data_IF_629527016482
#
_entry.id   IF_629527016482
#
_cell.length_a   1.000
_cell.length_b   1.000
_cell.length_c   1.000
_cell.angle_alpha   90.00
_cell.angle_beta   90.00
_cell.angle_gamma   90.00
#
_symmetry.space_group_name_H-M   'P 1'
#
loop_
_entity.id
_entity.type
_entity.pdbx_description
1 polymer ?
#
# COMPACT_ATOMS: atom_id res chain seq x y z
N UNK A 1 -36.19 -27.47 10.11
CA UNK A 1 -34.43 -27.76 10.75
C UNK A 1 -33.66 -26.74 9.82
N UNK A 2 -33.61 -25.73 10.77
CA UNK A 2 -32.70 -25.16 9.86
C UNK A 2 -31.60 -25.27 10.29
N UNK A 3 -30.56 -26.14 8.76
CA UNK A 3 -29.05 -26.20 8.71
C UNK A 3 -28.49 -24.66 9.79
N UNK A 4 -28.08 -24.80 11.24
CA UNK A 4 -27.14 -23.86 11.28
C UNK A 4 -25.86 -24.15 10.16
N UNK A 5 -25.28 -23.01 9.14
CA UNK A 5 -24.23 -23.16 8.20
C UNK A 5 -23.49 -22.43 9.10
N UNK A 6 -22.41 -23.09 9.65
CA UNK A 6 -21.05 -22.86 10.30
C UNK A 6 -19.92 -22.26 8.87
N UNK A 7 -20.50 -20.81 9.27
CA UNK A 7 -19.55 -19.53 8.24
C UNK A 7 -18.28 -20.24 8.57
N UNK A 8 -17.32 -20.86 7.55
CA UNK A 8 -16.08 -20.63 7.97
C UNK A 8 -15.60 -19.45 7.75
N UNK A 9 -13.92 -19.26 8.90
CA UNK A 9 -13.25 -17.93 9.02
C UNK A 9 -12.89 -17.81 7.99
N UNK A 10 -12.84 -16.56 7.41
CA UNK A 10 -11.88 -15.90 6.07
C UNK A 10 -10.95 -14.80 6.40
N UNK A 11 -9.77 -15.60 5.47
CA UNK A 11 -8.63 -14.47 5.51
C UNK A 11 -8.64 -14.08 4.34
N UNK A 12 -8.27 -12.52 4.25
CA UNK A 12 -8.05 -11.79 3.01
C UNK A 12 -6.32 -11.64 3.11
N UNK A 13 -5.91 -11.60 2.37
CA UNK A 13 -4.29 -11.27 2.07
C UNK A 13 -4.66 -10.24 0.90
N UNK A 14 -3.85 -9.08 1.35
CA UNK A 14 -3.76 -8.09 -0.17
C UNK A 14 -2.27 -7.84 -0.58
N UNK A 15 -2.19 -7.84 -1.89
CA UNK A 15 -0.34 -7.86 -2.28
C UNK A 15 -0.93 -6.37 -3.15
N UNK A 16 -0.46 -5.01 -2.51
CA UNK A 16 -0.71 -3.82 -3.30
C UNK A 16 0.07 -3.67 -4.21
N UNK A 17 -1.06 -3.21 -5.20
CA UNK A 17 -0.39 -3.09 -6.69
C UNK A 17 0.17 -4.07 -7.36
N UNK A 18 0.33 -5.55 -6.83
CA UNK A 18 1.18 -6.40 -7.60
C UNK A 18 0.51 -7.09 -8.97
N UNK A 19 1.74 -6.83 -9.42
CA UNK A 19 1.43 -6.94 -11.17
C UNK A 19 0.88 -8.36 -11.68
N UNK A 20 0.11 -9.31 -12.35
CA UNK A 20 -0.11 -10.49 -12.45
C UNK A 20 0.72 -10.97 -13.55
N UNK A 21 1.33 -10.31 -14.39
CA UNK A 21 1.53 -10.69 -15.80
C UNK A 21 3.58 -11.23 -14.90
N UNK A 22 3.77 -10.46 -13.58
CA UNK A 22 4.82 -10.89 -12.81
C UNK A 22 4.95 -11.93 -12.00
N UNK A 23 3.76 -11.95 -11.30
CA UNK A 23 2.94 -13.16 -10.72
C UNK A 23 3.45 -14.53 -11.42
N UNK A 24 2.45 -14.28 -12.59
CA UNK A 24 2.33 -15.22 -13.62
C UNK A 24 3.50 -16.14 -14.00
N UNK A 25 4.49 -15.45 -14.71
CA UNK A 25 5.53 -15.62 -14.69
C UNK A 25 6.43 -16.24 -13.66
N UNK A 26 6.92 -15.47 -12.73
CA UNK A 26 7.44 -16.46 -11.43
C UNK A 26 6.39 -17.33 -10.72
N UNK A 27 5.52 -17.49 -10.87
CA UNK A 27 4.76 -19.00 -10.27
C UNK A 27 5.12 -20.10 -12.01
N UNK A 28 5.14 -19.49 -13.10
CA UNK A 28 5.90 -20.68 -13.70
C UNK A 28 7.10 -20.66 -13.70
N UNK A 29 7.94 -20.17 -12.77
CA UNK A 29 9.77 -20.08 -12.91
C UNK A 29 9.88 -21.11 -11.64
N UNK A 30 8.69 -21.38 -10.95
CA UNK A 30 9.10 -21.84 -9.54
C UNK A 30 9.30 -20.72 -8.63
N UNK A 31 9.69 -19.36 -8.74
CA UNK A 31 9.55 -18.34 -7.75
C UNK A 31 9.50 -18.32 -6.71
N UNK A 32 7.72 -18.78 -7.04
CA UNK A 32 6.72 -17.76 -5.94
C UNK A 32 5.77 -19.32 -6.09
N UNK A 33 6.87 -19.81 -5.19
CA UNK A 33 5.83 -22.05 -5.03
C UNK A 33 4.34 -21.51 -4.48
N UNK A 34 4.18 -20.72 -3.17
CA UNK A 34 3.57 -20.79 -2.51
C UNK A 34 1.90 -20.21 -3.37
N UNK A 35 1.98 -19.37 -3.88
CA UNK A 35 0.84 -18.74 -4.92
C UNK A 35 0.44 -19.64 -6.56
N UNK A 36 1.39 -20.41 -6.78
CA UNK A 36 1.69 -21.32 -7.24
C UNK A 36 0.52 -22.74 -6.83
N UNK A 37 0.89 -22.96 -5.29
CA UNK A 37 -0.10 -24.25 -5.17
C UNK A 37 -1.35 -23.48 -4.67
N UNK A 38 -1.72 -21.86 -4.22
CA UNK A 38 -3.07 -22.12 -4.00
C UNK A 38 -3.38 -21.45 -5.62
N UNK A 39 -2.92 -21.63 -6.56
CA UNK A 39 -3.58 -20.99 -7.78
C UNK A 39 -4.38 -22.74 -8.15
N UNK A 40 -3.39 -23.67 -8.01
CA UNK A 40 -3.72 -25.24 -8.48
C UNK A 40 -4.85 -25.66 -7.41
N UNK A 41 -4.77 -25.41 -6.04
CA UNK A 41 -5.66 -25.83 -5.10
C UNK A 41 -6.79 -25.15 -5.30
N UNK A 42 -6.95 -24.17 -5.96
CA UNK A 42 -7.88 -23.16 -5.85
C UNK A 42 -8.70 -22.83 -7.35
N UNK A 43 -9.15 -21.87 -6.83
CA UNK A 43 -9.68 -20.59 -8.50
C UNK A 43 -8.66 -19.09 -8.39
N UNK A 44 -8.28 -19.45 -9.56
CA UNK A 44 -7.31 -17.94 -9.84
C UNK A 44 -8.25 -17.22 -10.90
N UNK A 45 -8.14 -16.09 -10.86
CA UNK A 45 -8.89 -15.07 -11.74
C UNK A 45 -8.00 -13.49 -12.27
N UNK A 46 -8.36 -12.99 -13.03
CA UNK A 46 -7.86 -11.34 -13.17
C UNK A 46 -9.57 -10.28 -12.79
N UNK A 47 -8.91 -9.85 -12.06
CA UNK A 47 -9.44 -8.66 -11.32
C UNK A 47 -9.92 -7.79 -12.57
N UNK A 48 -10.85 -7.12 -12.92
CA UNK A 48 -11.72 -5.59 -13.65
C UNK A 48 -11.18 -4.96 -12.43
N UNK A 49 -10.68 -3.17 -12.83
CA UNK A 49 -10.27 -2.76 -11.84
C UNK A 49 -10.52 -1.20 -12.71
N UNK A 50 -10.46 -0.35 -11.66
CA UNK A 50 -10.72 1.27 -11.92
C UNK A 50 -9.72 1.91 -12.07
N UNK A 51 -8.34 1.50 -11.39
CA UNK A 51 -6.99 1.98 -11.53
C UNK A 51 -6.75 2.65 -12.60
N UNK A 52 -6.84 2.04 -13.99
CA UNK A 52 -6.63 2.27 -15.41
C UNK A 52 -6.93 4.04 -15.63
N UNK A 53 -7.76 4.47 -15.04
CA UNK A 53 -9.07 5.62 -15.31
C UNK A 53 -8.51 6.41 -13.80
N UNK A 54 -8.86 5.54 -12.75
CA UNK A 54 -9.30 6.18 -11.31
C UNK A 54 -8.33 5.56 -10.34
N UNK A 55 -6.69 5.91 -10.58
CA UNK A 55 -5.65 4.93 -9.68
C UNK A 55 -5.95 5.53 -8.11
N UNK A 56 -6.86 5.79 -7.73
CA UNK A 56 -7.46 6.35 -5.85
C UNK A 56 -8.07 5.33 -6.14
N UNK A 57 -8.94 5.15 -6.64
CA UNK A 57 -10.36 4.31 -6.10
C UNK A 57 -10.28 3.15 -6.01
N UNK A 58 -9.16 1.93 -6.27
CA UNK A 58 -9.55 0.53 -6.19
C UNK A 58 -9.82 0.42 -4.68
N UNK A 59 -9.11 0.63 -3.86
CA UNK A 59 -9.15 0.53 -2.37
C UNK A 59 -10.38 0.86 -1.94
N UNK A 60 -10.99 2.34 -2.03
CA UNK A 60 -12.29 3.21 -1.68
C UNK A 60 -13.46 2.35 -2.55
N UNK A 61 -13.10 1.59 -3.57
CA UNK A 61 -14.31 0.32 -4.45
C UNK A 61 -14.58 -0.65 -3.06
N UNK A 62 -13.43 -1.04 -2.90
CA UNK A 62 -13.18 -2.64 -2.12
C UNK A 62 -14.06 -2.14 -1.03
N UNK A 63 -13.88 -1.66 -0.18
CA UNK A 63 -13.86 -1.14 1.19
C UNK A 63 -14.81 -1.53 1.44
N UNK A 64 -15.71 -0.22 0.40
CA UNK A 64 -17.19 0.57 0.61
C UNK A 64 -17.94 -0.81 0.16
N UNK A 65 -17.70 -0.95 -0.82
CA UNK A 65 -18.72 -2.10 -1.93
C UNK A 65 -19.47 -1.07 -3.04
N UNK A 66 -19.06 0.10 -3.09
CA UNK A 66 -19.71 1.52 -3.83
C UNK A 66 -18.62 1.56 -5.22
N UNK A 67 -18.86 2.10 -6.15
CA UNK A 67 -18.52 2.41 -7.33
C UNK A 67 -18.36 3.66 -7.06
N UNK A 68 -17.14 4.47 -7.82
CA UNK A 68 -16.45 5.98 -7.92
C UNK A 68 -17.47 6.81 -7.85
N UNK A 69 -18.10 6.50 -8.27
CA UNK A 69 -19.39 7.80 -8.62
C UNK A 69 -20.33 7.81 -7.28
N UNK A 70 -20.57 6.88 -6.26
CA UNK A 70 -20.58 6.95 -4.66
C UNK A 70 -20.13 7.36 -4.12
N UNK A 71 -18.88 6.88 -3.52
CA UNK A 71 -17.81 7.13 -2.88
C UNK A 71 -17.08 8.16 -3.03
N UNK A 72 -16.68 8.57 -3.83
CA UNK A 72 -16.17 9.72 -4.45
C UNK A 72 -14.80 10.09 -4.65
N UNK A 73 -14.26 9.15 -4.43
CA UNK A 73 -12.65 9.01 -3.98
C UNK A 73 -12.40 8.66 -5.82
N UNK A 74 -11.41 9.42 -6.11
CA UNK A 74 -10.80 9.15 -7.66
C UNK A 74 -9.32 9.26 -7.17
N UNK A 75 -8.86 10.05 -6.62
CA UNK A 75 -7.10 10.25 -6.46
C UNK A 75 -6.85 10.64 -4.86
N UNK A 76 -6.53 10.65 -4.27
CA UNK A 76 -5.66 10.63 -3.14
C UNK A 76 -5.28 12.34 -3.20
N UNK A 77 -5.15 13.44 -4.05
CA UNK A 77 -5.39 14.64 -4.54
C UNK A 77 -6.71 14.42 -5.06
N UNK A 78 -7.00 15.46 -4.73
CA UNK A 78 -8.85 15.83 -5.99
C UNK A 78 -9.27 17.27 -5.76
N UNK A 79 -9.42 17.98 -7.37
CA UNK A 79 -9.21 19.23 -7.44
C UNK A 79 -10.51 19.57 -7.18
N UNK A 80 -10.95 20.71 -6.34
CA UNK A 80 -11.94 20.95 -5.47
C UNK A 80 -12.82 22.28 -5.96
N UNK A 81 -13.50 21.81 -7.14
CA UNK A 81 -13.78 23.76 -7.87
C UNK A 81 -14.55 24.82 -7.27
N UNK A 82 -15.24 24.68 -6.11
CA UNK A 82 -15.50 25.37 -5.64
C UNK A 82 -14.85 26.07 -4.58
N UNK A 83 -13.58 25.53 -4.67
CA UNK A 83 -11.73 25.78 -3.90
C UNK A 83 -11.50 26.61 -4.66
N UNK A 84 -11.23 26.23 -6.04
CA UNK A 84 -9.92 26.42 -7.16
C UNK A 84 -9.04 25.70 -6.63
N UNK A 85 -9.05 24.90 -5.97
CA UNK A 85 -7.02 24.19 -5.90
C UNK A 85 -7.53 22.70 -5.86
N UNK A 86 -6.46 22.01 -5.87
CA UNK A 86 -6.44 20.89 -5.18
C UNK A 86 -6.26 20.67 -3.93
N UNK A 87 -6.64 19.16 -3.18
CA UNK A 87 -6.60 19.17 -1.58
C UNK A 87 -6.51 17.69 -1.77
N UNK A 88 -5.81 17.41 -0.57
CA UNK A 88 -5.39 16.09 0.07
C UNK A 88 -7.46 15.43 0.47
N UNK A 89 -7.23 14.10 -0.02
CA UNK A 89 -8.36 13.85 0.43
C UNK A 89 -8.93 13.69 2.46
N UNK A 90 -9.72 13.78 2.90
CA UNK A 90 -10.11 13.35 4.02
C UNK A 90 -11.03 12.00 4.17
N UNK A 91 -10.96 11.92 5.71
CA UNK A 91 -12.30 11.03 6.14
C UNK A 91 -13.35 11.14 5.33
N UNK A 92 -13.40 12.09 6.01
CA UNK A 92 -15.16 12.93 6.07
C UNK A 92 -15.97 13.06 5.07
N UNK A 93 -14.76 12.63 3.61
CA UNK A 93 -15.03 13.05 2.09
C UNK A 93 -16.17 11.70 1.65
N UNK A 94 -15.60 10.55 2.53
CA UNK A 94 -16.54 9.17 2.26
C UNK A 94 -17.41 8.89 2.82
N UNK A 95 -18.41 8.62 1.92
CA UNK A 95 -19.84 8.83 2.75
C UNK A 95 -20.24 7.49 3.32
N UNK A 96 -19.08 6.43 2.81
CA UNK A 96 -19.54 4.77 3.35
C UNK A 96 -18.59 4.54 3.88
N UNK A 97 -18.63 4.03 5.39
CA UNK A 97 -17.42 2.97 6.28
C UNK A 97 -17.27 1.59 5.51
N UNK A 98 -15.95 1.39 5.44
CA UNK A 98 -15.25 -0.13 5.40
C UNK A 98 -16.57 -0.85 5.56
N UNK A 99 -16.69 -1.92 4.70
CA UNK A 99 -17.48 -3.04 4.86
C UNK A 99 -17.66 -3.91 6.37
N UNK A 100 -16.22 -4.25 6.73
CA UNK A 100 -15.96 -5.01 7.73
C UNK A 100 -16.49 -4.32 9.12
N UNK A 101 -16.44 -2.64 9.31
CA UNK A 101 -16.73 -2.24 10.29
C UNK A 101 -18.32 -2.20 10.40
N UNK A 102 -19.04 -2.97 9.67
CA UNK A 102 -20.47 -2.15 9.81
C UNK A 102 -20.75 -4.05 9.74
N UNK A 103 -19.79 -4.89 9.76
CA UNK A 103 -20.42 -6.66 9.97
C UNK A 103 -20.61 -6.54 11.74
N UNK A 104 -21.54 -7.90 12.05
CA UNK A 104 -21.73 -7.87 13.54
C UNK A 104 -20.86 -9.43 13.12
N UNK A 105 -19.61 -9.36 13.35
CA UNK A 105 -18.62 -10.20 13.04
C UNK A 105 -16.90 -9.86 14.12
N UNK A 106 -16.69 -10.51 14.42
CA UNK A 106 -15.06 -10.37 14.98
C UNK A 106 -14.58 -10.04 13.73
N UNK A 107 -13.61 -9.19 13.43
CA UNK A 107 -12.60 -8.59 12.61
C UNK A 107 -11.66 -7.94 13.04
N UNK A 108 -10.03 -8.74 12.03
CA UNK A 108 -9.16 -8.20 12.33
C UNK A 108 -8.67 -7.78 11.25
N UNK A 109 -8.05 -6.12 11.56
CA UNK A 109 -8.16 -5.96 9.95
C UNK A 109 -6.54 -5.06 10.20
N UNK A 110 -5.11 -5.25 9.38
CA UNK A 110 -4.34 -4.47 9.44
C UNK A 110 -3.85 -4.08 8.43
N UNK A 111 -3.71 -2.69 8.86
CA UNK A 111 -3.29 -1.59 7.03
C UNK A 111 -3.52 -1.88 5.63
N UNK A 112 -4.90 -1.49 5.67
CA UNK A 112 -5.83 -1.72 4.54
C UNK A 112 -5.20 -0.65 3.99
N UNK A 113 -5.00 -0.23 2.59
CA UNK A 113 -4.70 1.08 2.30
C UNK A 113 -6.07 1.91 1.89
N UNK A 114 -5.44 3.63 1.77
CA UNK A 114 -6.72 4.35 1.72
C UNK A 114 -8.01 4.29 2.76
N UNK A 115 -7.27 3.64 3.92
CA UNK A 115 -8.31 3.80 5.18
C UNK A 115 -7.65 4.74 6.12
N UNK A 116 -8.26 5.02 7.06
CA UNK A 116 -8.46 6.30 8.07
C UNK A 116 -8.87 5.33 9.33
N UNK A 117 -8.45 6.64 10.47
CA UNK A 117 -9.27 6.16 11.74
C UNK A 117 -10.03 5.73 12.32
N UNK A 118 -10.41 3.92 12.57
CA UNK A 118 -11.26 3.34 13.15
C UNK A 118 -11.78 4.34 13.74
N UNK A 119 -13.55 3.65 13.96
CA UNK A 119 -14.53 4.22 14.87
C UNK A 119 -14.78 2.79 15.90
N UNK A 120 -15.52 2.72 16.98
CA UNK A 120 -15.83 1.55 17.38
C UNK A 120 -16.13 0.83 16.63
N UNK A 121 -16.06 -0.44 16.12
CA UNK A 121 -16.68 -1.88 15.87
C UNK A 121 -16.45 -3.04 16.49
N UNK A 122 -15.99 -4.22 16.15
CA UNK A 122 -16.08 -6.04 16.98
C UNK A 122 -14.78 -5.96 16.68
N UNK A 123 -13.81 -6.22 16.78
CA UNK A 123 -12.59 -6.26 16.52
C UNK A 123 -11.80 -5.38 16.81
N UNK A 124 -10.21 -5.66 16.07
CA UNK A 124 -9.45 -5.35 16.17
C UNK A 124 -8.89 -4.36 14.32
N UNK A 125 -8.23 -3.36 14.59
CA UNK A 125 -8.30 -2.54 13.25
C UNK A 125 -7.07 -1.80 13.40
N UNK A 126 -5.90 -1.85 12.84
CA UNK A 126 -4.19 -0.90 12.55
C UNK A 126 -4.34 -0.71 11.06
N UNK A 127 -4.44 0.93 11.30
CA UNK A 127 -4.61 1.79 9.99
C UNK A 127 -3.13 2.56 9.77
N UNK A 128 -2.21 2.78 8.99
CA UNK A 128 -1.32 3.34 8.60
C UNK A 128 0.08 2.83 9.53
N UNK A 129 0.13 1.60 10.26
CA UNK A 129 1.39 1.69 10.39
C UNK A 129 2.05 1.11 9.84
N UNK A 130 2.30 0.54 8.67
CA UNK A 130 2.99 -0.40 7.85
C UNK A 130 2.42 0.23 6.15
N UNK A 131 1.50 0.64 5.97
CA UNK A 131 1.18 1.63 4.54
C UNK A 131 1.78 2.63 4.52
N UNK A 132 2.09 3.64 3.57
CA UNK A 132 2.04 4.93 2.87
C UNK A 132 0.64 5.59 2.71
N UNK A 133 -0.24 4.72 2.11
CA UNK A 133 -1.65 5.21 1.79
C UNK A 133 -2.43 5.04 2.92
N UNK A 134 -2.44 5.82 3.60
CA UNK A 134 -3.53 6.38 4.31
C UNK A 134 -4.23 7.78 4.63
N UNK A 135 -5.37 7.72 4.65
CA UNK A 135 -5.92 9.28 4.83
C UNK A 135 -5.96 9.65 6.07
N UNK A 136 -5.70 9.58 7.20
CA UNK A 136 -5.55 10.21 8.50
C UNK A 136 -4.07 9.29 9.11
N UNK A 137 -3.84 10.39 10.15
CA UNK A 137 -2.41 9.85 11.28
C UNK A 137 -2.32 8.09 11.39
N UNK A 138 -1.52 7.41 11.78
CA UNK A 138 -1.96 6.07 12.32
C UNK A 138 -2.59 5.99 13.40
N UNK A 139 -3.38 5.11 13.67
CA UNK A 139 -4.44 4.93 14.44
C UNK A 139 -4.85 3.57 14.79
N UNK A 140 -5.69 2.99 15.96
CA UNK A 140 -6.24 1.77 16.10
C UNK A 140 -7.51 1.74 16.81
N UNK A 141 -8.15 0.46 16.44
CA UNK A 141 -9.53 0.25 16.99
C UNK A 141 -9.16 -1.24 17.94
N UNK A 142 -9.09 -1.41 19.12
CA UNK A 142 -9.10 -0.53 20.00
C UNK A 142 -7.92 0.69 20.16
N UNK A 143 -8.27 1.44 20.92
CA UNK A 143 -6.96 2.67 20.91
C UNK A 143 -5.61 2.45 21.24
N UNK A 144 -5.47 1.60 21.67
CA UNK A 144 -3.94 1.06 22.60
C UNK A 144 -3.41 -0.10 21.95
N UNK A 145 -4.19 -0.72 20.84
CA UNK A 145 -3.74 -1.06 19.76
C UNK A 145 -2.33 -1.13 19.07
N UNK A 146 -2.28 0.22 18.51
CA UNK A 146 -1.08 0.96 17.39
C UNK A 146 -0.16 0.70 18.80
N UNK A 147 -0.59 1.48 19.63
CA UNK A 147 1.05 1.85 21.13
C UNK A 147 1.43 0.38 21.20
N UNK A 148 0.84 -0.69 22.02
CA UNK A 148 1.07 -1.81 21.94
C UNK A 148 2.13 -2.66 20.91
N UNK A 149 1.24 -2.25 19.53
CA UNK A 149 2.20 -2.65 18.50
C UNK A 149 3.66 -2.24 17.97
N UNK A 150 4.02 -0.64 18.13
CA UNK A 150 4.69 -0.01 18.43
C UNK A 150 6.03 -0.27 19.38
N UNK A 151 5.32 -0.86 20.29
CA UNK A 151 6.05 -0.47 21.65
C UNK A 151 6.98 -2.30 21.53
N UNK A 152 6.93 -3.13 20.88
CA UNK A 152 7.11 -4.53 20.15
C UNK A 152 7.67 -4.58 19.12
N UNK A 153 7.23 -4.02 17.81
CA UNK A 153 7.87 -4.38 16.70
C UNK A 153 8.42 -2.51 16.40
N UNK A 154 8.43 -1.50 17.15
CA UNK A 154 9.02 -0.65 16.68
C UNK A 154 8.06 0.01 16.20
N UNK A 155 8.13 1.48 15.47
CA UNK A 155 7.58 2.55 14.60
C UNK A 155 7.68 1.86 13.66
N UNK A 156 6.41 2.25 12.59
CA UNK A 156 6.86 1.85 11.31
C UNK A 156 8.11 1.23 10.35
N UNK A 157 7.29 -0.19 9.68
CA UNK A 157 8.75 -0.81 8.80
C UNK A 157 8.99 -0.06 7.68
N UNK A 158 8.35 1.34 7.17
CA UNK A 158 9.11 1.77 5.80
C UNK A 158 8.96 2.90 6.26
N UNK A 159 9.85 3.82 5.77
CA UNK A 159 10.24 5.03 5.54
C UNK A 159 9.10 5.76 4.77
N UNK A 160 9.54 7.38 5.10
CA UNK A 160 8.55 8.33 4.20
C UNK A 160 8.63 8.06 2.75
N UNK A 161 8.09 8.21 2.06
CA UNK A 161 7.97 7.89 0.48
C UNK A 161 8.48 8.95 -0.13
N UNK A 162 9.95 9.13 -1.09
CA UNK A 162 10.38 9.65 -1.82
C UNK A 162 10.13 9.93 -3.48
N UNK A 163 9.54 10.86 -3.53
CA UNK A 163 8.92 10.77 -5.07
C UNK A 163 9.87 11.00 -5.75
N UNK A 164 10.95 11.61 -5.73
CA UNK A 164 12.18 12.26 -6.53
C UNK A 164 12.82 11.01 -6.94
N UNK A 165 13.54 11.28 -7.52
CA UNK A 165 15.09 10.32 -8.61
C UNK A 165 15.62 9.88 -7.26
N UNK A 166 16.19 9.29 -7.45
CA UNK A 166 17.05 8.50 -6.45
C UNK A 166 18.28 7.67 -6.45
N UNK A 167 19.53 7.41 -6.29
CA UNK A 167 21.08 7.11 -6.12
C UNK A 167 20.75 5.35 -6.78
N UNK A 168 21.16 4.71 -7.02
CA UNK A 168 21.03 3.46 -7.24
C UNK A 168 21.52 2.51 -6.04
N UNK A 169 22.41 2.94 -5.25
CA UNK A 169 22.26 2.32 -3.83
C UNK A 169 21.33 2.89 -2.54
N UNK A 170 20.62 3.65 -2.96
CA UNK A 170 19.56 4.05 -2.15
C UNK A 170 18.18 3.32 -2.62
N UNK A 171 17.68 3.05 -3.63
CA UNK A 171 16.86 2.41 -4.51
C UNK A 171 17.39 1.13 -3.92
N UNK A 172 18.60 0.34 -3.99
CA UNK A 172 18.82 -0.53 -3.61
C UNK A 172 18.86 -1.10 -1.85
N UNK A 173 18.39 -0.17 -1.17
CA UNK A 173 18.53 -0.01 0.37
C UNK A 173 17.08 -0.40 0.43
N UNK A 174 16.21 0.77 -0.18
CA UNK A 174 14.81 0.83 -0.32
C UNK A 174 14.32 -0.47 -0.34
N UNK A 175 15.00 -1.29 -1.20
CA UNK A 175 14.46 -2.73 -1.95
C UNK A 175 14.71 -3.60 -0.65
N UNK A 176 16.43 -3.51 0.25
CA UNK A 176 15.76 -4.07 1.53
C UNK A 176 15.08 -3.90 2.50
N UNK A 177 14.97 -2.57 2.60
CA UNK A 177 14.00 -2.32 3.72
C UNK A 177 12.10 -2.37 3.58
N UNK A 178 11.93 -2.87 2.57
CA UNK A 178 10.55 -3.33 1.56
C UNK A 178 10.31 -4.96 1.69
N UNK A 179 11.56 -5.32 1.47
CA UNK A 179 11.41 -6.93 2.21
C UNK A 179 11.16 -7.43 3.48
N UNK A 180 12.18 -6.34 4.36
CA UNK A 180 12.13 -6.51 6.01
C UNK A 180 10.89 -6.24 6.63
N UNK A 181 10.11 -5.01 5.82
CA UNK A 181 8.56 -4.56 6.33
C UNK A 181 7.41 -5.75 5.58
N UNK A 182 7.78 -6.59 4.96
CA UNK A 182 7.02 -7.91 4.61
C UNK A 182 7.29 -8.68 5.55
N UNK A 183 8.33 -9.08 5.68
CA UNK A 183 8.68 -10.02 7.25
C UNK A 183 7.59 -9.40 8.45
N UNK A 184 7.94 -8.44 8.80
CA UNK A 184 7.40 -7.21 10.28
C UNK A 184 6.23 -7.29 10.13
N UNK A 185 5.41 -7.12 8.92
CA UNK A 185 4.07 -6.88 9.10
C UNK A 185 3.28 -8.37 8.96
N UNK A 186 4.24 -9.45 8.59
CA UNK A 186 3.78 -10.78 9.23
C UNK A 186 3.65 -11.47 10.17
N UNK A 187 4.93 -10.98 10.68
CA UNK A 187 5.15 -11.40 13.02
C UNK A 187 3.94 -10.48 13.49
N UNK A 188 3.45 -8.87 12.69
CA UNK A 188 2.27 -8.71 13.56
C UNK A 188 1.35 -9.01 13.23
N UNK A 189 0.48 -9.64 11.80
CA UNK A 189 -0.35 -10.16 11.58
C UNK A 189 -0.58 -11.58 12.18
N UNK A 190 0.78 -12.63 12.20
CA UNK A 190 0.79 -13.57 12.98
C UNK A 190 -0.06 -13.87 13.74
N UNK A 191 0.82 -13.07 14.84
CA UNK A 191 0.09 -12.63 16.60
C UNK A 191 -1.08 -12.34 16.50
N UNK A 192 -1.29 -11.34 15.86
CA UNK A 192 -3.14 -10.46 15.75
C UNK A 192 -3.84 -12.16 15.83
N UNK A 193 -3.59 -13.15 14.34
CA UNK A 193 -4.14 -14.24 14.18
C UNK A 193 -4.45 -15.14 15.27
N UNK A 194 -3.24 -15.49 16.36
CA UNK A 194 -2.37 -16.19 17.01
C UNK A 194 -3.96 -16.07 18.30
N UNK A 195 -3.79 -14.25 18.46
CA UNK A 195 -4.29 -13.84 20.10
C UNK A 195 -5.53 -13.31 19.71
N UNK A 196 -6.11 -12.68 18.94
CA UNK A 196 -7.60 -12.45 18.51
C UNK A 196 -8.12 -13.74 17.94
N UNK A 197 -9.68 -13.49 18.63
CA UNK A 197 -10.81 -13.85 17.96
C UNK A 197 -11.06 -13.48 17.07
N UNK A 198 -11.45 -14.23 15.35
CA UNK A 198 -11.54 -13.55 14.28
C UNK A 198 -12.54 -14.21 13.78
N UNK A 199 -13.92 -13.58 13.04
CA UNK A 199 -14.66 -14.06 11.93
C UNK A 199 -13.99 -13.98 10.26
N UNK A 200 -13.25 -13.20 10.16
CA UNK A 200 -13.13 -12.26 9.25
C UNK A 200 -11.22 -11.86 9.84
N UNK A 201 -10.09 -12.10 9.05
CA UNK A 201 -8.60 -11.58 9.18
C UNK A 201 -8.23 -10.85 7.83
N UNK A 202 -7.85 -9.58 7.87
CA UNK A 202 -7.77 -9.13 6.25
C UNK A 202 -6.23 -8.55 6.64
N UNK A 203 -5.11 -8.48 5.85
CA UNK A 203 -3.91 -7.55 6.17
C UNK A 203 -3.44 -7.52 4.52
N UNK A 204 -2.52 -6.11 4.36
CA UNK A 204 -1.92 -5.75 2.74
C UNK A 204 -0.79 -5.52 3.36
N UNK A 205 -0.43 -6.11 2.10
CA UNK A 205 1.40 -5.82 1.86
C UNK A 205 1.51 -4.63 0.88
N UNK A 206 2.08 -3.63 1.41
CA UNK A 206 2.41 -1.96 0.96
C UNK A 206 3.25 -2.30 -0.11
N UNK A 207 4.28 -3.49 -0.08
CA UNK A 207 5.64 -3.39 -0.35
C UNK A 207 6.07 -3.80 -2.05
N UNK A 208 4.59 -4.42 -2.73
CA UNK A 208 4.84 -4.36 -3.90
C UNK A 208 4.48 -3.17 -4.57
N UNK A 209 3.41 -2.60 -3.89
CA UNK A 209 3.42 -1.05 -4.67
C UNK A 209 4.50 -0.12 -4.54
N UNK A 210 5.32 0.06 -3.24
CA UNK A 210 6.18 0.74 -3.85
C UNK A 210 7.74 0.27 -4.08
N UNK A 211 7.46 -0.62 -4.56
CA UNK A 211 8.53 -1.51 -4.90
C UNK A 211 8.57 -1.71 -6.64
N UNK A 212 7.17 -1.55 -6.67
CA UNK A 212 6.70 -1.40 -8.63
C UNK A 212 6.69 -0.15 -8.91
N UNK A 213 6.40 1.17 -7.69
CA UNK A 213 6.95 2.61 -8.33
C UNK A 213 8.51 2.81 -8.26
N UNK A 214 9.41 2.10 -7.99
CA UNK A 214 10.91 2.65 -8.18
C UNK A 214 11.84 1.53 -8.10
N UNK A 215 11.74 0.17 -8.63
CA UNK A 215 12.32 -0.93 -8.99
C UNK A 215 12.00 -1.66 -10.06
N UNK A 216 11.15 -1.42 -10.83
CA UNK A 216 10.70 -1.58 -11.94
C UNK A 216 11.89 -1.57 -12.87
N UNK A 217 12.39 -0.47 -13.26
CA UNK A 217 13.44 -0.25 -14.03
C UNK A 217 14.44 0.93 -13.69
N UNK A 218 15.09 1.32 -14.80
CA UNK A 218 16.07 3.05 -14.38
C UNK A 218 15.52 4.03 -14.22
N UNK A 219 14.42 4.13 -14.38
CA UNK A 219 13.66 5.53 -14.89
C UNK A 219 13.47 6.65 -13.40
N UNK A 220 13.57 5.31 -11.77
CA UNK A 220 14.22 6.22 -11.08
C UNK A 220 15.27 6.70 -10.86
N UNK A 221 16.22 6.14 -11.17
CA UNK A 221 17.58 6.64 -11.04
C UNK A 221 17.97 7.98 -11.17
N UNK A 222 18.64 8.63 -10.21
CA UNK A 222 19.48 9.66 -10.38
C UNK A 222 20.37 9.94 -10.62
N UNK A 223 21.26 8.57 -10.85
CA UNK A 223 22.75 8.58 -11.77
C UNK A 223 22.72 8.26 -12.91
N UNK A 224 23.62 8.06 -13.33
CA UNK A 224 24.02 7.64 -15.36
C UNK A 224 23.38 6.09 -14.88
N UNK A 225 22.64 5.99 -15.91
CA UNK A 225 22.08 4.27 -16.33
C UNK A 225 22.75 3.36 -16.66
N UNK A 226 23.52 2.79 -15.97
CA UNK A 226 24.13 1.72 -16.20
C UNK A 226 22.91 0.13 -16.68
N UNK A 227 23.39 -0.37 -17.49
CA UNK A 227 22.47 -1.84 -18.06
C UNK A 227 22.51 -2.62 -16.96
N UNK A 228 23.61 -2.78 -16.28
CA UNK A 228 23.25 -3.71 -15.20
C UNK A 228 21.99 -3.70 -14.30
N UNK A 229 22.20 -1.98 -14.19
CA UNK A 229 21.05 -1.64 -12.54
C UNK A 229 20.20 -1.80 -13.11
N UNK A 230 19.43 -1.72 -14.11
CA UNK A 230 18.20 -2.58 -14.74
C UNK A 230 17.98 -3.61 -14.16
N UNK A 231 18.61 -4.69 -14.47
CA UNK A 231 18.57 -5.79 -13.84
C UNK A 231 18.57 -5.98 -12.51
N UNK A 232 19.49 -5.52 -11.95
CA UNK A 232 19.84 -5.57 -10.64
C UNK A 232 18.61 -5.14 -9.51
N UNK A 233 17.78 -4.16 -9.77
CA UNK A 233 16.41 -3.11 -9.49
C UNK A 233 15.18 -4.63 -9.68
N UNK A 234 15.31 -5.15 -10.75
CA UNK A 234 14.58 -5.84 -10.78
C UNK A 234 14.46 -7.37 -10.13
N UNK A 235 15.57 -7.59 -10.23
CA UNK A 235 16.09 -8.59 -9.27
C UNK A 235 15.37 -8.31 -7.86
N UNK A 236 16.15 -7.18 -7.55
CA UNK A 236 15.13 -6.69 -6.02
C UNK A 236 13.94 -6.63 -5.42
N UNK A 237 13.25 -5.94 -6.99
CA UNK A 237 11.48 -6.05 -7.05
C UNK A 237 10.91 -7.91 -7.17
N UNK A 238 11.89 -8.72 -7.55
CA UNK A 238 11.50 -10.03 -7.51
C UNK A 238 11.69 -10.39 -5.89
N UNK A 239 12.56 -10.29 -5.26
CA UNK A 239 12.79 -10.71 -4.31
C UNK A 239 11.27 -10.29 -2.84
N UNK A 240 11.50 -8.57 -3.15
CA UNK A 240 9.99 -8.55 -2.44
C UNK A 240 8.84 -9.32 -2.95
N UNK A 241 8.39 -9.75 -4.36
CA UNK A 241 7.74 -10.82 -3.98
C UNK A 241 7.90 -12.05 -3.62
N UNK A 242 8.88 -12.52 -3.35
CA UNK A 242 9.29 -13.88 -2.72
C UNK A 242 9.21 -13.41 -1.36
N UNK A 243 9.52 -12.35 -0.74
CA UNK A 243 8.71 -12.26 0.53
C UNK A 243 7.51 -12.44 1.11
N UNK A 244 6.68 -11.93 -0.28
CA UNK A 244 5.12 -11.50 -0.21
C UNK A 244 4.40 -13.21 -0.05
N UNK A 245 5.44 -13.90 -0.97
CA UNK A 245 4.89 -15.34 -1.08
C UNK A 245 5.10 -16.15 0.05
N UNK A 246 5.96 -15.63 0.78
CA UNK A 246 6.44 -16.44 2.14
C UNK A 246 5.69 -16.36 3.03
N UNK A 247 5.01 -14.81 3.00
CA UNK A 247 4.30 -14.34 3.90
C UNK A 247 2.81 -15.24 3.58
N UNK A 248 2.47 -15.36 2.44
CA UNK A 248 1.08 -15.78 2.53
C UNK A 248 0.72 -17.05 2.92
N UNK A 249 2.24 -17.59 2.75
CA UNK A 249 2.53 -19.38 3.18
C UNK A 249 2.02 -19.14 4.74
N UNK A 250 2.72 -18.22 5.31
CA UNK A 250 2.64 -17.96 6.90
C UNK A 250 1.71 -17.75 7.27
N UNK A 251 0.65 -16.88 6.67
CA UNK A 251 -0.53 -16.71 7.39
C UNK A 251 -1.49 -17.83 6.58
N UNK A 252 -1.46 -18.49 5.44
CA UNK A 252 -2.13 -19.48 5.36
C UNK A 252 -1.80 -21.05 6.42
N UNK A 253 -0.83 -21.13 6.81
CA UNK A 253 -0.45 -22.09 7.72
C UNK A 253 -0.82 -21.61 9.15
N UNK A 254 -0.83 -20.68 9.66
CA UNK A 254 -1.37 -19.77 10.65
C UNK A 254 -2.96 -19.84 11.09
N UNK A 255 -3.50 -19.86 9.96
CA UNK A 255 -5.09 -20.10 10.21
C UNK A 255 -5.70 -21.25 10.69
N UNK A 256 -6.91 -21.50 10.85
CA UNK A 256 -7.68 -22.26 10.78
C UNK A 256 -7.95 -23.66 9.38
N UNK A 257 -7.78 -24.64 9.64
CA UNK A 257 -7.99 -25.47 8.36
C UNK A 257 -9.07 -25.36 7.88
N UNK A 258 -9.97 -24.85 8.25
CA UNK A 258 -11.42 -24.91 7.63
C UNK A 258 -11.66 -23.18 7.49
N UNK A 259 -10.87 -22.54 7.34
CA UNK A 259 -10.65 -21.32 6.84
C UNK A 259 -10.92 -21.10 5.21
N UNK A 260 -11.72 -20.24 4.74
CA UNK A 260 -11.36 -19.57 3.22
C UNK A 260 -10.09 -19.23 3.13
N UNK A 261 -9.30 -18.78 2.52
CA UNK A 261 -8.50 -17.92 2.12
C UNK A 261 -8.46 -17.30 0.67
N UNK A 262 -8.28 -16.15 0.43
CA UNK A 262 -8.46 -15.07 -0.42
C UNK A 262 -7.67 -14.26 -0.51
N UNK A 263 -6.76 -14.06 -1.43
CA UNK A 263 -5.70 -13.70 -1.85
C UNK A 263 -5.45 -12.90 -3.10
N UNK A 264 -5.48 -11.47 -3.18
CA UNK A 264 -5.93 -10.67 -4.52
C UNK A 264 -4.56 -9.40 -4.64
N UNK A 265 -4.49 -9.08 -5.92
CA UNK A 265 -4.33 -7.33 -5.91
C UNK A 265 -5.72 -6.81 -6.25
N UNK A 266 -5.77 -5.51 -6.30
CA UNK A 266 -6.77 -4.73 -6.84
C UNK A 266 -6.41 -3.98 -8.35
N UNK A 267 -5.00 -3.74 -8.64
CA UNK A 267 -4.61 -3.98 -9.49
C UNK A 267 -3.30 -4.01 -9.61
N UNK A 268 -3.06 -3.98 -11.06
CA UNK A 268 -1.25 -4.08 -11.43
C UNK A 268 -0.45 -3.07 -11.50
N UNK A 269 0.79 -2.94 -12.19
CA UNK A 269 1.94 -1.68 -12.07
C UNK A 269 2.11 -2.40 -13.47
N UNK A 270 3.21 -1.46 -13.94
CA UNK A 270 4.04 -1.15 -14.97
C UNK A 270 5.28 -0.22 -14.83
N UNK A 271 5.73 -0.10 -15.73
CA UNK A 271 6.61 1.27 -16.07
C UNK A 271 6.09 2.36 -15.67
N UNK A 272 7.35 3.30 -14.97
CA UNK A 272 6.73 4.75 -15.19
C UNK A 272 7.01 5.34 -16.37
N UNK A 273 6.09 5.21 -16.81
CA UNK A 273 5.81 6.33 -18.67
C UNK A 273 5.76 7.73 -18.23
N UNK A 274 5.67 7.92 -16.87
CA UNK A 274 5.36 9.68 -16.30
C UNK A 274 6.44 10.73 -17.20
N UNK A 275 6.35 11.73 -17.22
CA UNK A 275 7.05 13.10 -17.83
C UNK A 275 6.80 14.06 -17.35
N UNK A 276 6.56 13.82 -15.90
CA UNK A 276 6.20 14.73 -15.08
C UNK A 276 7.43 15.86 -14.74
N UNK A 277 9.00 15.40 -14.73
CA UNK A 277 10.01 15.68 -14.68
C UNK A 277 10.33 16.75 -15.67
N UNK A 278 9.30 16.57 -16.58
CA UNK A 278 9.72 17.94 -17.95
C UNK A 278 8.82 18.77 -18.33
N UNK A 279 7.57 18.58 -17.42
CA UNK A 279 6.67 19.25 -17.78
C UNK A 279 6.48 21.05 -17.55
N UNK A 280 7.58 20.92 -16.48
CA UNK A 280 7.92 22.68 -16.54
C UNK A 280 8.57 22.91 -17.70
N UNK A 281 9.76 22.62 -18.29
CA UNK A 281 10.83 22.71 -19.06
C UNK A 281 9.48 23.10 -20.33
N UNK A 282 8.50 21.67 -20.33
CA UNK A 282 7.86 22.10 -21.74
C UNK A 282 6.49 22.97 -21.25
N UNK A 283 6.41 23.64 -19.92
CA UNK A 283 5.52 24.95 -20.13
C UNK A 283 6.11 25.56 -20.61
N UNK A 284 7.46 25.89 -19.55
CA UNK A 284 8.45 27.29 -19.92
C UNK A 284 8.80 27.16 -21.41
N UNK A 285 9.05 26.46 -22.07
CA UNK A 285 9.13 26.41 -23.81
C UNK A 285 7.73 26.86 -24.08
N UNK A 286 6.98 26.85 -23.65
CA UNK A 286 5.33 27.34 -24.80
C UNK A 286 5.47 28.50 -24.53
N UNK A 287 5.76 28.92 -23.00
CA UNK A 287 5.34 30.61 -22.96
C UNK A 287 6.45 31.09 -23.34
N UNK A 288 7.42 30.84 -24.01
CA UNK A 288 8.87 31.62 -24.27
C UNK A 288 9.58 31.97 -23.51
N UNK A 289 9.55 31.55 -22.44
CA UNK A 289 10.49 31.39 -20.56
C UNK A 289 12.03 30.46 -21.55
N UNK A 290 13.03 31.59 -21.74
CA UNK A 290 14.60 30.66 -22.64
C UNK A 290 14.85 29.35 -21.35
N UNK A 291 14.89 28.35 -21.60
CA UNK A 291 15.12 27.23 -21.10
C UNK A 291 16.66 27.21 -20.05
N UNK A 292 17.39 28.56 -20.27
CA UNK A 292 18.39 28.44 -19.42
C UNK A 292 18.43 29.20 -18.03
N UNK A 293 17.42 29.02 -17.58
CA UNK A 293 17.51 29.06 -15.75
C UNK A 293 17.21 28.22 -15.06
N UNK A 294 18.34 27.68 -14.18
CA UNK A 294 18.78 26.70 -13.79
C UNK A 294 17.44 26.14 -12.61
N UNK A 295 16.42 25.14 -12.69
CA UNK A 295 15.34 24.98 -12.11
C UNK A 295 15.63 25.51 -11.00
N UNK A 296 14.54 26.07 -10.43
CA UNK A 296 14.49 26.89 -9.13
C UNK A 296 14.79 25.74 -7.93
N UNK A 297 15.47 25.80 -7.91
CA UNK A 297 15.32 24.97 -6.30
C UNK A 297 14.85 26.03 -5.32
N UNK A 298 13.63 25.61 -5.01
CA UNK A 298 12.85 26.47 -3.99
C UNK A 298 13.74 25.68 -2.83
N UNK A 299 14.50 26.65 -2.27
CA UNK A 299 15.19 26.70 -1.27
C UNK A 299 13.72 25.77 -0.13
N UNK A 300 13.65 24.83 0.41
CA UNK A 300 12.91 24.38 1.35
C UNK A 300 12.50 25.76 2.64
N UNK A 301 11.58 26.04 2.50
CA UNK A 301 11.45 27.00 3.13
C UNK A 301 11.59 26.82 4.70
N UNK A 302 11.63 28.10 5.29
CA UNK A 302 12.42 27.85 6.49
C UNK A 302 11.48 26.76 7.50
N UNK A 303 10.29 26.97 7.46
CA UNK A 303 8.75 26.15 7.76
C UNK A 303 9.01 24.91 7.25
N UNK A 304 9.44 24.47 6.38
CA UNK A 304 9.81 23.03 5.64
C UNK A 304 11.14 22.14 6.60
N UNK A 305 12.21 22.74 6.90
CA UNK A 305 12.86 22.32 7.38
C UNK A 305 13.22 22.57 9.04
N UNK A 306 12.50 23.03 9.55
CA UNK A 306 11.73 22.86 11.04
C UNK A 306 10.81 21.75 10.95
N UNK A 307 9.85 21.38 9.59
CA UNK A 307 9.12 20.70 9.93
C UNK A 307 9.68 18.85 9.79
N UNK A 308 10.60 19.76 8.90
CA UNK A 308 11.36 17.92 8.77
C UNK A 308 12.83 17.51 9.98
N UNK A 309 12.66 19.18 10.49
CA UNK A 309 13.13 18.92 11.88
C UNK A 309 13.23 18.18 13.08
N UNK A 310 11.74 18.49 13.04
CA UNK A 310 10.55 17.78 14.23
C UNK A 310 9.97 16.39 13.94
N UNK A 311 10.55 15.38 15.04
CA UNK A 311 10.30 13.72 14.98
C UNK A 311 8.63 13.58 14.88
N UNK A 312 8.68 12.92 13.96
CA UNK A 312 6.97 12.32 13.06
C UNK A 312 6.01 12.87 14.03
N UNK A 313 5.90 12.67 15.58
CA UNK A 313 5.21 12.09 16.64
C UNK A 313 4.66 13.91 17.22
N UNK A 314 5.45 14.74 16.83
CA UNK A 314 5.18 16.33 16.99
C UNK A 314 4.33 16.82 15.82
N UNK A 315 4.52 16.59 15.15
CA UNK A 315 4.37 17.46 13.73
C UNK A 315 2.71 17.58 13.65
N UNK A 316 1.89 17.43 14.51
CA UNK A 316 0.24 17.01 14.10
C UNK A 316 0.46 18.44 15.16
N UNK A 317 1.45 19.47 15.77
CA UNK A 317 0.94 20.27 16.94
C UNK A 317 1.29 21.95 15.61
N UNK A 318 2.26 21.76 14.77
CA UNK A 318 2.51 22.76 13.93
C UNK A 318 1.39 23.04 13.15
N UNK A 319 0.77 23.71 13.00
CA UNK A 319 0.00 24.62 11.93
C UNK A 319 0.62 25.89 11.52
#
# INVERSE_FOLDING_TARGET
MRLKSRSHPLVIIALDAAEPALIENWMQAGVLPVLKRLQEEGAYTRLASSAELLAGSPWPTFYTGAPPQIHGLYHWQQWRPAKMKVQIVRPNWLPVEPFWRRLNRKVVALDIPMTYRPGPFRGVEISGWATHDHLDSPASHPKNYLQNIIAEFGTSPVGVEIYARQSFADLMALGDELVASVEKVTEVASKLMAKEAWDLFMVAYGATHRGGHKLWDETGLSDQADSRHAQQLQDKLKEIYVACDRAVGQLVAAAPNEANVFVFSLHGMGANTSRSEVLEKMIGYIMGSSSDSPPMKSKPDALQRLREAVPLAFRSGVK
#
